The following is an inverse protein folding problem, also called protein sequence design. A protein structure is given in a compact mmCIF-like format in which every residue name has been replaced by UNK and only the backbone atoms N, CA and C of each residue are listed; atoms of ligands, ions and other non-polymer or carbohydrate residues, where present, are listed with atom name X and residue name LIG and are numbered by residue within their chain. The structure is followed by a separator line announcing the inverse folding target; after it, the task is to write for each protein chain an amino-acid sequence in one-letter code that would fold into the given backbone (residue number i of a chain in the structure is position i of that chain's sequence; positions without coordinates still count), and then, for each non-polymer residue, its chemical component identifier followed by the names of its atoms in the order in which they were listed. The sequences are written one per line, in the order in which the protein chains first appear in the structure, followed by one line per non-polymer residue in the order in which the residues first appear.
data_IF_939433595027
#
_entry.id   IF_939433595027
#
_cell.length_a   1.000
_cell.length_b   1.000
_cell.length_c   1.000
_cell.angle_alpha   90.00
_cell.angle_beta   90.00
_cell.angle_gamma   90.00
#
_symmetry.space_group_name_H-M   'P 1'
#
loop_
_entity.id
_entity.type
_entity.pdbx_description
1 polymer ?
#
# COMPACT_ATOMS: atom_id res chain seq x y z
N UNK A 1 3.81 -4.89 -8.03
CA UNK A 1 3.88 -3.88 -6.64
C UNK A 1 4.25 -3.04 -6.55
N UNK A 2 5.65 -2.87 -6.28
CA UNK A 2 6.53 -1.50 -6.74
C UNK A 2 6.02 -0.64 -7.83
N UNK A 3 5.48 0.28 -7.22
CA UNK A 3 4.45 1.35 -7.98
C UNK A 3 5.78 1.92 -9.52
N UNK A 4 6.57 2.00 -8.94
CA UNK A 4 7.84 2.76 -9.82
C UNK A 4 8.92 1.98 -10.13
N UNK A 5 8.41 0.31 -10.72
CA UNK A 5 9.46 -0.64 -11.24
C UNK A 5 10.57 -0.97 -10.72
N UNK A 6 10.86 -0.62 -9.58
CA UNK A 6 12.08 -0.78 -9.06
C UNK A 6 12.68 -2.08 -8.46
N UNK A 7 11.49 -3.05 -8.29
CA UNK A 7 12.23 -4.08 -7.94
C UNK A 7 12.14 -5.26 -8.51
N UNK A 8 13.39 -5.78 -9.09
CA UNK A 8 13.96 -6.89 -10.19
C UNK A 8 14.53 -8.28 -9.36
N UNK A 9 13.92 -9.24 -10.32
CA UNK A 9 14.99 -10.84 -10.00
C UNK A 9 16.32 -10.53 -11.00
N UNK A 10 17.03 -10.98 -10.30
CA UNK A 10 18.93 -11.58 -10.60
C UNK A 10 18.50 -12.99 -10.92
N UNK A 11 18.16 -13.12 -12.05
CA UNK A 11 17.98 -14.52 -12.41
C UNK A 11 19.29 -15.62 -12.44
N UNK A 12 20.58 -15.20 -12.86
CA UNK A 12 21.36 -15.97 -12.89
C UNK A 12 22.81 -15.77 -12.11
N UNK A 13 22.28 -14.49 -11.00
CA UNK A 13 23.59 -13.39 -10.25
C UNK A 13 24.27 -12.58 -11.33
N UNK A 14 23.98 -12.42 -12.70
CA UNK A 14 24.68 -11.77 -13.34
C UNK A 14 25.09 -10.22 -13.24
N UNK A 15 23.82 -9.68 -12.39
CA UNK A 15 23.63 -8.41 -12.08
C UNK A 15 24.35 -8.15 -10.64
N UNK A 16 25.16 -9.13 -10.11
CA UNK A 16 25.64 -8.91 -8.96
C UNK A 16 25.11 -8.91 -7.64
N UNK A 17 23.41 -9.26 -7.70
CA UNK A 17 22.72 -9.10 -5.97
C UNK A 17 22.43 -10.84 -6.15
N UNK A 18 22.74 -11.56 -6.61
CA UNK A 18 22.77 -13.32 -6.38
C UNK A 18 21.77 -14.08 -6.91
N UNK A 19 22.02 -14.84 -7.51
CA UNK A 19 20.91 -15.93 -8.25
C UNK A 19 19.95 -16.31 -7.46
N UNK A 20 18.82 -15.75 -8.82
CA UNK A 20 17.21 -15.91 -8.21
C UNK A 20 17.22 -15.11 -6.63
N UNK A 21 17.84 -13.92 -6.46
CA UNK A 21 17.30 -13.39 -5.41
C UNK A 21 17.17 -12.41 -6.14
N UNK A 22 15.78 -11.25 -5.36
CA UNK A 22 15.58 -9.86 -5.65
C UNK A 22 15.89 -9.01 -5.22
N UNK A 23 16.28 -7.59 -6.17
CA UNK A 23 16.99 -6.66 -5.43
C UNK A 23 16.61 -4.99 -5.78
N UNK A 24 16.65 -4.30 -5.66
CA UNK A 24 16.09 -2.66 -5.65
C UNK A 24 16.86 -2.11 -7.39
N UNK A 25 17.23 -2.24 -8.15
CA UNK A 25 17.34 -1.72 -9.60
C UNK A 25 18.01 -0.02 -9.27
N UNK A 26 17.15 1.04 -8.81
CA UNK A 26 17.50 2.26 -8.22
C UNK A 26 16.81 2.53 -7.31
N UNK A 27 17.52 2.75 -5.62
CA UNK A 27 17.63 3.45 -4.86
C UNK A 27 16.98 4.61 -4.56
N UNK A 28 17.39 5.89 -5.33
CA UNK A 28 17.31 7.36 -5.51
C UNK A 28 15.83 7.27 -5.72
N UNK A 29 15.28 6.25 -6.90
CA UNK A 29 14.15 6.72 -7.45
C UNK A 29 12.90 5.91 -6.27
N UNK A 30 13.26 4.73 -5.03
CA UNK A 30 12.24 4.24 -4.00
C UNK A 30 11.81 5.74 -3.32
N UNK A 31 10.32 5.35 -3.09
CA UNK A 31 9.98 6.43 -2.45
C UNK A 31 9.52 5.69 -1.08
N UNK A 32 10.20 4.87 -0.49
CA UNK A 32 10.14 4.32 0.69
C UNK A 32 8.40 3.48 1.23
N UNK A 33 7.84 3.44 -0.12
CA UNK A 33 5.91 3.34 0.43
C UNK A 33 5.64 1.86 1.27
N UNK A 34 6.88 1.10 1.51
CA UNK A 34 6.95 -0.29 1.91
C UNK A 34 5.76 -1.39 1.34
N UNK A 35 5.67 -1.20 -0.08
CA UNK A 35 4.35 -2.29 -0.68
C UNK A 35 4.92 -3.69 -1.19
N UNK A 36 6.41 -3.62 -1.23
CA UNK A 36 7.39 -4.32 -1.95
C UNK A 36 7.42 -5.30 -0.18
N UNK A 37 7.80 -4.76 0.92
CA UNK A 37 7.75 -5.05 2.39
C UNK A 37 7.10 -5.95 2.07
N UNK A 38 5.57 -5.51 2.86
CA UNK A 38 4.62 -5.82 2.84
C UNK A 38 4.03 -6.97 2.57
N UNK A 39 4.12 -7.62 0.60
CA UNK A 39 3.50 -8.35 -0.09
C UNK A 39 4.28 -9.62 -0.13
N UNK A 40 6.25 -9.30 0.85
CA UNK A 40 6.94 -10.30 0.75
C UNK A 40 6.43 -11.44 1.36
N UNK A 41 6.37 -13.00 0.99
CA UNK A 41 5.94 -13.74 1.79
C UNK A 41 7.07 -14.10 2.78
N UNK A 42 8.19 -14.57 2.19
CA UNK A 42 9.23 -14.70 2.98
C UNK A 42 9.69 -13.70 3.87
N UNK A 43 9.37 -11.98 3.58
CA UNK A 43 9.49 -10.88 4.90
C UNK A 43 11.00 -10.95 4.44
N UNK A 44 11.88 -11.04 2.93
CA UNK A 44 13.07 -10.86 3.10
C UNK A 44 13.44 -9.67 2.65
N UNK A 45 12.63 -8.08 2.72
CA UNK A 45 13.20 -7.13 2.42
C UNK A 45 12.65 -6.36 3.13
N UNK A 46 13.49 -4.87 3.54
CA UNK A 46 13.86 -4.03 4.87
C UNK A 46 13.96 -2.84 3.94
N UNK A 47 13.87 -1.92 4.78
CA UNK A 47 13.79 -0.41 4.31
C UNK A 47 14.63 -0.16 4.78
N UNK A 48 16.43 0.51 4.84
CA UNK A 48 17.01 1.33 5.28
C UNK A 48 17.04 2.64 4.41
N UNK A 49 16.99 3.67 5.39
CA UNK A 49 16.11 5.15 4.96
C UNK A 49 16.82 5.61 3.95
N UNK A 50 17.11 7.16 3.87
CA UNK A 50 17.67 7.63 2.55
C UNK A 50 18.92 7.65 3.26
N UNK A 51 20.25 7.76 2.66
CA UNK A 51 21.41 8.11 3.29
C UNK A 51 21.58 9.76 3.56
N UNK A 52 21.17 10.23 2.52
CA UNK A 52 21.06 11.97 2.59
C UNK A 52 21.05 12.50 3.78
N UNK A 53 20.15 11.89 4.40
CA UNK A 53 19.11 12.41 6.33
C UNK A 53 19.29 11.35 6.92
N UNK A 54 18.81 10.26 7.18
CA UNK A 54 19.15 9.27 7.81
C UNK A 54 20.00 9.02 8.26
N UNK A 55 20.62 8.82 10.05
CA UNK A 55 21.32 7.79 10.68
C UNK A 55 21.04 6.22 10.62
N UNK A 56 22.21 5.43 10.89
CA UNK A 56 21.94 4.27 10.82
C UNK A 56 20.94 3.93 12.12
N UNK A 57 20.75 2.49 12.25
CA UNK A 57 20.67 1.72 13.27
C UNK A 57 18.91 1.78 13.75
N UNK A 58 18.21 2.55 13.10
CA UNK A 58 16.12 2.67 12.99
C UNK A 58 16.12 1.58 12.02
N UNK A 59 15.15 1.04 11.76
CA UNK A 59 13.76 0.22 11.11
C UNK A 59 12.37 0.57 11.78
N UNK A 60 11.71 -0.12 10.60
CA UNK A 60 10.53 0.06 10.52
C UNK A 60 9.90 -1.15 9.86
N UNK A 61 9.40 -2.22 10.45
CA UNK A 61 8.73 -3.64 9.88
C UNK A 61 7.26 -3.69 10.20
N UNK A 62 6.48 -3.71 8.89
CA UNK A 62 5.30 -4.28 9.27
C UNK A 62 5.53 -5.92 9.01
N UNK A 63 3.80 -6.10 9.81
CA UNK A 63 3.45 -7.13 9.88
C UNK A 63 2.04 -6.92 9.43
N UNK A 64 1.78 -7.68 8.11
CA UNK A 64 0.25 -6.78 7.25
C UNK A 64 -0.29 -8.13 7.16
N UNK A 65 -1.93 -8.20 7.90
CA UNK A 65 -2.81 -9.22 8.20
C UNK A 65 -3.89 -9.14 6.73
N UNK A 66 -5.29 -9.85 6.82
CA UNK A 66 -5.99 -9.52 5.85
C UNK A 66 -6.99 -8.30 6.50
N UNK A 67 -6.71 -8.19 8.08
CA UNK A 67 -7.81 -6.94 8.46
C UNK A 67 -7.23 -6.24 9.29
N UNK A 68 -5.98 -6.43 9.76
CA UNK A 68 -5.09 -5.54 10.38
C UNK A 68 -3.50 -5.29 10.31
N UNK A 69 -2.90 -4.59 10.59
CA UNK A 69 -1.44 -4.44 9.80
C UNK A 69 -1.01 -4.07 11.42
N UNK A 70 0.24 -4.97 11.59
CA UNK A 70 0.80 -4.58 13.14
C UNK A 70 2.51 -3.41 12.65
N UNK A 71 2.93 -3.39 13.49
CA UNK A 71 4.52 -2.31 13.34
C UNK A 71 5.15 -2.34 14.33
N UNK A 72 6.49 -2.67 14.41
CA UNK A 72 7.45 -2.92 15.14
C UNK A 72 8.27 -1.62 14.77
N UNK A 73 8.23 -0.18 15.48
CA UNK A 73 9.54 0.67 15.19
C UNK A 73 10.42 0.34 16.69
N UNK A 74 11.83 0.30 15.63
CA UNK A 74 13.31 0.26 16.38
C UNK A 74 13.92 1.30 15.92
N UNK A 75 14.33 2.37 16.94
CA UNK A 75 15.01 3.60 16.77
C UNK A 75 16.45 3.01 17.18
N UNK A 76 17.36 3.87 16.95
CA UNK A 76 18.75 3.79 16.81
C UNK A 76 19.38 3.39 18.21
N UNK A 77 18.63 3.91 19.20
CA UNK A 77 19.32 3.37 20.52
C UNK A 77 18.65 1.98 21.33
N UNK A 78 17.72 1.86 20.46
CA UNK A 78 17.48 0.22 20.83
C UNK A 78 16.09 0.70 21.33
N UNK A 79 15.44 1.24 21.73
CA UNK A 79 14.18 1.22 21.83
C UNK A 79 13.53 0.56 20.78
N UNK A 80 12.03 0.02 21.53
CA UNK A 80 11.08 -0.33 20.57
C UNK A 80 9.67 -0.16 21.01
N UNK A 81 8.99 0.62 19.90
CA UNK A 81 7.48 0.74 19.68
C UNK A 81 6.75 -0.19 18.83
N UNK A 82 5.90 -0.97 19.75
CA UNK A 82 4.81 -2.00 18.93
C UNK A 82 3.21 -1.03 18.45
N UNK A 83 2.58 -1.34 17.44
CA UNK A 83 1.40 -0.61 17.08
C UNK A 83 0.55 -1.98 16.56
N UNK A 84 -0.95 -1.39 16.41
CA UNK A 84 -1.15 -2.55 15.30
C UNK A 84 -2.85 -1.73 14.96
N UNK A 85 -2.94 -1.76 14.06
CA UNK A 85 -4.05 -0.64 13.28
C UNK A 85 -4.91 -1.49 12.45
N UNK A 86 -6.36 -1.74 12.67
CA UNK A 86 -7.24 -2.46 11.46
C UNK A 86 -7.23 -1.70 10.25
N UNK A 87 -7.16 -2.39 8.96
CA UNK A 87 -6.60 -1.99 7.81
C UNK A 87 -8.24 -2.32 7.06
N UNK A 88 -8.95 -2.84 7.29
CA UNK A 88 -10.19 -3.64 6.68
C UNK A 88 -11.38 -4.34 7.17
N UNK A 89 -13.15 -3.40 7.60
CA UNK A 89 -13.77 -4.14 7.94
C UNK A 89 -14.86 -4.94 7.26
N UNK A 90 -14.32 -5.26 5.61
CA UNK A 90 -14.96 -6.51 5.27
C UNK A 90 -13.68 -7.21 4.70
N UNK A 91 -14.30 -8.62 3.94
CA UNK A 91 -13.76 -9.59 3.62
C UNK A 91 -12.44 -9.26 2.14
N UNK A 92 -11.35 -9.40 2.07
CA UNK A 92 -10.80 -9.08 0.65
C UNK A 92 -11.74 -10.02 -0.45
N UNK A 93 -11.66 -9.42 -1.85
CA UNK A 93 -12.62 -10.08 -3.00
C UNK A 93 -13.90 -9.35 -2.59
N UNK A 94 -14.42 -8.84 -1.44
CA UNK A 94 -16.11 -8.94 -1.18
C UNK A 94 -16.62 -7.75 -1.50
N UNK A 95 -16.37 -6.69 -2.49
CA UNK A 95 -16.55 -5.20 -2.50
C UNK A 95 -17.64 -5.26 -3.71
N UNK A 96 -18.70 -4.70 -3.27
CA UNK A 96 -19.81 -4.55 -4.23
C UNK A 96 -19.65 -2.82 -4.69
N UNK A 97 -19.34 -3.06 -6.24
CA UNK A 97 -19.18 -1.57 -6.65
C UNK A 97 -20.20 -0.70 -6.98
N UNK A 98 -21.17 -1.17 -6.59
CA UNK A 98 -22.94 -0.34 -6.46
C UNK A 98 -23.01 0.06 -4.65
N UNK A 99 -22.13 -0.37 -4.11
CA UNK A 99 -22.29 0.08 -2.74
C UNK A 99 -23.58 -0.42 -1.95
N UNK A 100 -25.08 -1.29 -2.58
CA UNK A 100 -25.65 -1.45 -2.45
C UNK A 100 -26.90 -0.47 -2.76
N UNK A 101 -26.76 0.28 -4.03
CA UNK A 101 -27.73 1.90 -4.25
C UNK A 101 -27.70 1.13 -5.86
N UNK A 102 -28.52 2.00 -6.05
CA UNK A 102 -29.66 1.22 -6.89
C UNK A 102 -28.66 2.48 -8.59
N UNK A 103 -28.64 2.24 -9.32
CA UNK A 103 -28.24 2.78 -10.85
C UNK A 103 -28.85 4.26 -10.88
N UNK A 104 -28.56 5.44 -10.88
CA UNK A 104 -29.18 7.00 -11.11
C UNK A 104 -29.90 7.08 -11.94
N UNK A 105 -30.25 8.39 -13.07
CA UNK A 105 -31.08 8.66 -14.18
C UNK A 105 -30.43 8.11 -15.25
N UNK A 106 -29.19 7.57 -15.35
CA UNK A 106 -28.85 7.08 -16.49
C UNK A 106 -28.39 7.64 -17.66
N UNK A 107 -28.90 9.30 -17.48
CA UNK A 107 -28.70 10.43 -18.15
C UNK A 107 -27.01 10.80 -18.22
N UNK A 108 -26.22 10.52 -19.65
CA UNK A 108 -24.81 10.78 -19.47
C UNK A 108 -24.93 12.72 -19.38
N UNK A 109 -26.08 13.49 -19.86
CA UNK A 109 -26.51 15.05 -19.89
C UNK A 109 -26.50 15.14 -17.99
N UNK A 110 -26.59 14.36 -17.30
CA UNK A 110 -27.02 14.73 -15.73
C UNK A 110 -25.47 14.85 -15.25
N UNK A 111 -25.58 16.15 -14.15
CA UNK A 111 -24.83 16.02 -13.18
C UNK A 111 -24.32 14.55 -12.15
N UNK A 112 -25.36 14.24 -12.40
CA UNK A 112 -25.38 13.16 -11.14
C UNK A 112 -24.57 11.75 -11.73
N UNK A 113 -23.67 11.16 -10.78
CA UNK A 113 -22.73 10.28 -11.09
C UNK A 113 -23.63 9.10 -10.46
N UNK A 114 -22.84 7.48 -11.02
CA UNK A 114 -23.78 6.31 -11.28
C UNK A 114 -24.85 6.24 -10.18
N UNK A 115 -24.72 6.60 -9.22
CA UNK A 115 -25.44 6.04 -8.18
C UNK A 115 -25.75 7.04 -7.15
N UNK A 116 -25.85 8.39 -7.76
CA UNK A 116 -26.41 9.90 -7.51
C UNK A 116 -27.85 10.29 -7.48
N UNK A 117 -28.61 10.93 -7.09
CA UNK A 117 -28.09 10.93 -5.86
C UNK A 117 -28.72 10.16 -4.62
N UNK A 118 -28.76 8.84 -4.65
CA UNK A 118 -28.98 7.80 -3.42
C UNK A 118 -27.67 7.85 -2.40
N UNK A 119 -26.48 7.78 -3.64
CA UNK A 119 -25.60 7.55 -2.59
C UNK A 119 -24.79 8.73 -1.84
N UNK A 120 -25.30 9.48 -1.83
CA UNK A 120 -24.97 10.83 -1.07
C UNK A 120 -25.95 11.41 -0.32
N UNK A 121 -26.93 10.26 0.17
CA UNK A 121 -27.74 10.63 1.26
C UNK A 121 -29.07 12.05 0.74
N UNK A 122 -29.19 11.88 -0.58
CA UNK A 122 -30.16 13.38 -0.08
C UNK A 122 -30.88 12.99 -1.59
N UNK A 123 -32.06 13.51 -1.87
CA UNK A 123 -33.15 13.16 -2.82
C UNK A 123 -33.03 14.00 -3.66
N UNK A 124 -32.14 14.84 -4.08
CA UNK A 124 -31.71 15.60 -4.85
C UNK A 124 -30.35 16.24 -4.54
N UNK A 125 -29.40 16.52 -5.66
CA UNK A 125 -28.04 16.91 -5.51
C UNK A 125 -28.20 18.99 -5.62
N UNK A 126 -27.69 19.37 -4.52
CA UNK A 126 -27.49 20.57 -4.71
C UNK A 126 -27.08 20.81 -6.09
N UNK A 127 -28.12 21.58 -6.11
CA UNK A 127 -27.56 22.69 -7.60
C UNK A 127 -27.22 23.94 -7.73
N UNK A 128 -26.17 24.51 -8.65
CA UNK A 128 -26.16 25.89 -8.59
C UNK A 128 -27.55 27.03 -8.59
#
# INVERSE_FOLDING_TARGET
ICPNDLMLLDKDGSMGYGAMKAFNRDVSMCWECYNCVKICPQQAIDIRGYADFMPLGGSVVPLRGSDSIMWTVKFRDGNVKRFKFPIRTTAEGSADPMGGFPVGDGDIKSANLMTEPASCGADVLPTR
#
